data_IF_650028659939
#
_entry.id   IF_650028659939
#
_cell.length_a   1.000
_cell.length_b   1.000
_cell.length_c   1.000
_cell.angle_alpha   90.00
_cell.angle_beta   90.00
_cell.angle_gamma   90.00
#
_symmetry.space_group_name_H-M   'P 1'
#
loop_
_entity.id
_entity.type
_entity.pdbx_description
1 polymer ?
#
# COMPACT_ATOMS: atom_id res chain seq x y z
N UNK A 1 -14.08 -15.09 -14.62
CA UNK A 1 -13.44 -15.27 -13.37
C UNK A 1 -13.60 -13.66 -12.88
N UNK A 2 -14.29 -13.19 -11.93
CA UNK A 2 -15.53 -12.40 -11.26
C UNK A 2 -14.63 -10.73 -11.19
N UNK A 3 -15.66 -9.99 -11.73
CA UNK A 3 -14.96 -8.92 -11.74
C UNK A 3 -14.70 -7.82 -10.89
N UNK A 4 -13.84 -7.37 -10.16
CA UNK A 4 -13.71 -6.63 -8.79
C UNK A 4 -14.88 -5.78 -8.89
N UNK A 5 -15.53 -5.59 -7.29
CA UNK A 5 -16.06 -5.09 -6.78
C UNK A 5 -16.13 -4.10 -6.63
N UNK A 6 -16.81 -2.92 -7.69
CA UNK A 6 -17.58 -1.45 -6.58
C UNK A 6 -16.63 -0.63 -5.81
N UNK A 7 -15.30 0.24 -6.07
CA UNK A 7 -15.71 1.70 -5.38
C UNK A 7 -16.67 2.07 -4.15
N UNK A 8 -15.30 1.20 -2.87
CA UNK A 8 -16.00 1.32 -1.67
C UNK A 8 -14.84 2.14 -1.10
N UNK A 9 -15.21 3.45 -0.97
CA UNK A 9 -14.56 4.71 -0.05
C UNK A 9 -13.48 4.29 0.92
N UNK A 10 -12.32 4.23 0.60
CA UNK A 10 -11.47 3.31 1.93
C UNK A 10 -10.96 5.08 2.47
N UNK A 11 -11.45 5.19 3.60
CA UNK A 11 -11.52 6.54 4.16
C UNK A 11 -9.91 6.43 4.66
N UNK A 12 -9.24 5.52 5.11
CA UNK A 12 -8.00 5.54 5.68
C UNK A 12 -7.73 4.35 5.94
N UNK A 13 -6.15 4.41 4.97
CA UNK A 13 -4.78 3.59 4.75
C UNK A 13 -3.86 3.97 5.51
N UNK A 14 -3.55 2.79 6.33
CA UNK A 14 -2.30 3.11 7.36
C UNK A 14 -1.04 1.60 7.50
N UNK A 15 0.26 2.16 7.08
CA UNK A 15 1.23 1.55 6.95
C UNK A 15 1.55 0.98 8.38
N UNK A 16 1.37 -0.26 9.06
CA UNK A 16 1.88 -1.05 10.10
C UNK A 16 3.69 -0.70 10.23
N UNK A 17 4.32 -0.21 10.34
CA UNK A 17 6.05 -0.28 10.08
C UNK A 17 6.55 -1.33 10.82
N UNK A 18 5.52 -1.70 12.35
CA UNK A 18 6.39 -3.09 12.94
C UNK A 18 6.20 -4.13 12.35
N UNK A 19 4.85 -4.61 12.03
CA UNK A 19 4.43 -5.70 11.01
C UNK A 19 4.73 -5.36 9.80
N UNK A 20 5.04 -4.47 9.34
CA UNK A 20 6.56 -4.26 7.55
C UNK A 20 7.45 -5.19 8.05
N UNK A 21 7.28 -6.27 6.99
CA UNK A 21 8.74 -7.73 7.11
C UNK A 21 9.77 -6.99 5.65
N UNK A 22 8.97 -6.27 5.07
CA UNK A 22 9.48 -5.29 3.30
C UNK A 22 9.48 -6.34 2.65
N UNK A 23 8.61 -7.43 2.14
CA UNK A 23 7.91 -7.93 1.20
C UNK A 23 7.92 -7.65 0.26
N UNK A 24 8.02 -6.27 -0.01
CA UNK A 24 7.69 -5.35 -1.50
C UNK A 24 6.55 -5.61 -2.30
N UNK A 25 5.82 -6.50 -1.69
CA UNK A 25 4.45 -6.93 -2.63
C UNK A 25 3.87 -5.72 -2.66
N UNK A 26 3.33 -5.00 -1.27
CA UNK A 26 2.77 -3.39 -1.64
C UNK A 26 3.36 -2.43 -2.96
N UNK A 27 4.75 -2.68 -2.94
CA UNK A 27 5.05 -2.05 -3.90
C UNK A 27 4.50 -2.32 -5.58
N UNK A 28 4.66 -4.01 -5.72
CA UNK A 28 4.60 -4.49 -6.90
C UNK A 28 3.14 -4.07 -6.96
N UNK A 29 2.26 -4.41 -6.06
CA UNK A 29 0.64 -4.12 -6.34
C UNK A 29 0.18 -2.94 -6.95
N UNK A 30 1.40 -1.87 -6.02
CA UNK A 30 0.42 -0.58 -6.59
C UNK A 30 1.99 0.65 -6.37
N UNK A 31 2.94 0.55 -7.30
CA UNK A 31 3.97 1.43 -7.08
C UNK A 31 3.59 2.59 -7.09
N UNK A 32 2.64 3.30 -7.81
CA UNK A 32 2.52 4.77 -7.24
C UNK A 32 1.80 5.01 -5.81
N UNK A 33 1.21 4.20 -5.36
CA UNK A 33 0.87 4.48 -4.05
C UNK A 33 1.56 4.28 -2.83
N UNK A 34 2.56 2.78 -3.14
CA UNK A 34 3.55 2.79 -2.12
C UNK A 34 4.88 2.49 -2.43
N UNK A 35 5.62 3.24 -1.69
CA UNK A 35 7.37 2.85 -1.89
C UNK A 35 7.58 1.81 -0.34
N UNK A 36 9.19 1.47 -0.93
CA UNK A 36 10.04 0.95 0.31
C UNK A 36 11.04 2.19 0.83
N UNK A 37 11.16 2.22 2.07
CA UNK A 37 12.19 3.57 2.31
C UNK A 37 13.48 2.28 2.21
N UNK A 38 14.44 3.11 3.19
CA UNK A 38 16.07 2.53 3.08
C UNK A 38 16.20 1.43 3.92
N UNK A 39 15.00 1.31 4.44
CA UNK A 39 14.89 0.40 5.89
C UNK A 39 14.65 -1.37 5.49
N UNK A 40 14.22 -1.01 4.23
CA UNK A 40 13.01 -2.03 3.70
C UNK A 40 11.68 -2.06 4.34
N UNK A 41 11.08 -0.71 4.60
CA UNK A 41 9.90 -0.49 5.30
C UNK A 41 8.95 0.17 4.53
N UNK A 42 7.90 -0.47 4.30
CA UNK A 42 6.90 0.06 2.99
C UNK A 42 6.31 1.45 3.95
N UNK A 43 6.42 2.30 2.77
CA UNK A 43 5.55 3.78 3.26
C UNK A 43 4.59 4.02 1.74
N UNK A 44 3.62 4.96 2.71
CA UNK A 44 2.67 5.55 1.78
C UNK A 44 2.87 6.76 1.08
N UNK A 45 3.13 6.58 -0.11
CA UNK A 45 3.54 7.83 -1.13
C UNK A 45 2.33 9.12 -0.96
N UNK A 46 0.97 8.03 -1.63
CA UNK A 46 -0.04 8.84 -2.18
C UNK A 46 -1.23 8.93 -1.15
N UNK A 47 -1.53 9.75 -0.44
CA UNK A 47 -2.41 9.99 0.06
C UNK A 47 -3.68 11.14 -0.18
N UNK A 48 -3.96 10.47 -1.34
CA UNK A 48 -4.63 10.97 -2.64
C UNK A 48 -6.45 11.15 -1.93
N UNK A 49 -7.24 12.17 -1.61
CA UNK A 49 -7.84 12.52 -1.10
C UNK A 49 -8.94 12.29 -2.49
#
# INVERSE_FOLDING_TARGET
>A
MEAAPASRKIKRLTVDRNLCIGAGSCVAAAPTVFELNGENKAVIKQQGG
#
